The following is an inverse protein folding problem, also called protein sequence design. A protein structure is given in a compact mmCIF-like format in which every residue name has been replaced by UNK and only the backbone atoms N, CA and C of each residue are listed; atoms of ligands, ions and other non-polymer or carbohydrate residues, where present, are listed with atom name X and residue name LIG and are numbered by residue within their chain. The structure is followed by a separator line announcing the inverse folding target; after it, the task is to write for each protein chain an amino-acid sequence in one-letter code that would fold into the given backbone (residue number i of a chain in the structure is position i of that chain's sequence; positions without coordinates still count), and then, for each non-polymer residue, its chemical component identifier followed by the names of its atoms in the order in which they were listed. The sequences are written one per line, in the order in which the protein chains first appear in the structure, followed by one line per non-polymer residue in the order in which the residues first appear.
data_IF_658286757070
#
_entry.id   IF_658286757070
#
_cell.length_a   1.000
_cell.length_b   1.000
_cell.length_c   1.000
_cell.angle_alpha   90.00
_cell.angle_beta   90.00
_cell.angle_gamma   90.00
#
_symmetry.space_group_name_H-M   'P 1'
#
loop_
_entity.id
_entity.type
_entity.pdbx_description
1 polymer ?
#
# COMPACT_ATOMS: atom_id res chain seq x y z
N UNK A 1 20.82 3.59 -1.38
CA UNK A 1 20.43 2.17 -0.44
C UNK A 1 18.78 2.24 -0.26
N UNK A 2 18.39 0.72 -0.30
CA UNK A 2 17.38 0.37 -0.40
C UNK A 2 16.79 0.50 0.77
N UNK A 3 15.50 0.77 1.19
CA UNK A 3 14.66 0.78 2.10
C UNK A 3 13.32 0.12 2.08
N UNK A 4 13.32 -1.53 2.89
CA UNK A 4 12.74 -1.94 2.98
C UNK A 4 11.48 -1.13 3.20
N UNK A 5 10.43 -1.16 2.67
CA UNK A 5 8.96 -0.95 2.83
C UNK A 5 8.13 -1.92 3.73
N UNK A 6 8.18 -1.20 4.75
CA UNK A 6 7.14 -1.90 5.83
C UNK A 6 6.25 -0.65 6.26
N UNK A 7 4.76 -1.46 6.01
CA UNK A 7 3.16 -0.43 6.28
C UNK A 7 3.52 -0.29 8.12
N UNK A 8 4.81 -0.38 8.78
CA UNK A 8 4.56 0.33 9.90
C UNK A 8 5.35 1.43 10.19
N UNK A 9 6.05 2.18 9.43
CA UNK A 9 6.50 3.21 9.83
C UNK A 9 5.16 4.51 9.41
N UNK A 10 5.13 4.85 10.90
CA UNK A 10 4.68 5.94 10.90
C UNK A 10 2.79 6.25 11.93
N UNK A 11 2.75 5.89 13.21
CA UNK A 11 1.62 6.43 13.85
C UNK A 11 0.18 6.28 12.81
N UNK A 12 -0.81 5.75 12.55
CA UNK A 12 -1.66 4.37 13.35
C UNK A 12 -1.92 3.65 11.92
N UNK A 13 -1.53 2.35 11.98
CA UNK A 13 -2.84 1.77 11.58
C UNK A 13 -3.73 1.75 12.57
N UNK A 14 -4.81 2.62 12.02
CA UNK A 14 -6.19 2.04 12.88
C UNK A 14 -6.45 0.74 12.11
N UNK A 15 -6.37 -0.20 13.19
CA UNK A 15 -6.78 -1.65 12.44
C UNK A 15 -8.02 -1.44 12.37
N UNK A 16 -8.00 -0.98 11.11
CA UNK A 16 -9.32 -1.08 10.30
C UNK A 16 -10.13 -2.48 10.02
N UNK A 17 -8.76 -3.70 10.37
CA UNK A 17 -8.72 -4.60 10.28
C UNK A 17 -9.52 -4.91 11.35
N UNK A 18 -9.40 -4.31 12.67
CA UNK A 18 -10.73 -4.71 13.52
C UNK A 18 -11.86 -3.89 13.70
N UNK A 19 -11.51 -3.16 12.98
CA UNK A 19 -13.25 -2.36 12.35
C UNK A 19 -14.01 -3.23 11.72
N UNK A 20 -13.61 -3.78 10.24
CA UNK A 20 -13.89 -4.73 9.70
C UNK A 20 -14.57 -6.12 9.50
N UNK A 21 -15.73 -6.24 9.41
CA UNK A 21 -16.18 -8.29 9.44
C UNK A 21 -14.78 -8.90 8.60
N UNK A 22 -15.14 -10.18 8.82
CA UNK A 22 -13.43 -10.58 7.92
C UNK A 22 -14.07 -11.00 6.63
N UNK A 23 -15.36 -10.98 6.06
CA UNK A 23 -15.84 -11.24 5.04
C UNK A 23 -15.97 -9.65 4.14
N UNK A 24 -15.12 -8.86 4.55
CA UNK A 24 -15.17 -7.36 3.60
C UNK A 24 -14.14 -7.32 2.33
N UNK A 25 -15.09 -6.63 1.50
CA UNK A 25 -14.18 -6.83 -0.06
C UNK A 25 -12.53 -5.87 0.14
N UNK A 26 -13.07 -5.01 0.99
CA UNK A 26 -11.41 -4.44 1.37
C UNK A 26 -10.47 -5.22 1.12
N UNK A 27 -10.35 -6.72 2.17
CA UNK A 27 -9.33 -7.46 2.12
C UNK A 27 -9.07 -8.12 0.78
N UNK A 28 -9.93 -8.83 -0.05
CA UNK A 28 -9.59 -8.71 -1.98
C UNK A 28 -8.91 -7.79 -2.17
N UNK A 29 -9.15 -6.25 -1.78
CA UNK A 29 -8.49 -5.50 -2.71
C UNK A 29 -7.17 -5.45 -2.48
N UNK A 30 -6.98 -5.57 -0.76
CA UNK A 30 -5.52 -5.10 -0.23
C UNK A 30 -4.51 -6.41 -0.38
N UNK A 31 -5.49 -7.85 -0.79
CA UNK A 31 -4.90 -8.69 -1.16
C UNK A 31 -3.95 -8.18 -2.52
N UNK A 32 -5.43 -8.36 -3.45
CA UNK A 32 -4.77 -7.38 -4.91
C UNK A 32 -3.50 -6.63 -5.18
N UNK A 33 -3.61 -5.39 -4.19
CA UNK A 33 -2.62 -4.97 -4.19
C UNK A 33 -1.57 -5.40 -3.92
N UNK A 34 -1.35 -5.95 -3.22
CA UNK A 34 -0.10 -6.53 -2.35
C UNK A 34 0.26 -7.85 -3.22
N UNK A 35 -0.13 -8.66 -4.05
CA UNK A 35 0.47 -9.57 -5.08
C UNK A 35 0.55 -8.85 -6.42
N UNK A 36 0.08 -7.36 -6.73
CA UNK A 36 0.51 -7.07 -7.80
C UNK A 36 2.17 -6.88 -8.03
N UNK A 37 2.64 -7.45 -9.07
CA UNK A 37 3.90 -7.32 -9.37
C UNK A 37 4.61 -6.16 -9.24
N UNK A 38 5.87 -5.63 -7.87
CA UNK A 38 6.93 -4.64 -7.94
C UNK A 38 7.21 -3.85 -9.39
N UNK A 39 7.55 -4.45 -10.49
CA UNK A 39 7.73 -4.11 -11.41
C UNK A 39 6.83 -2.89 -12.33
N UNK A 40 5.11 -2.97 -11.35
CA UNK A 40 4.70 -2.44 -11.99
C UNK A 40 4.28 -0.69 -10.62
N UNK A 41 4.91 -0.60 -9.94
CA UNK A 41 5.07 0.23 -9.47
C UNK A 41 6.65 1.16 -9.22
N UNK A 42 7.00 0.34 -9.62
CA UNK A 42 8.40 1.02 -10.60
C UNK A 42 8.38 1.96 -12.26
N UNK A 43 7.46 1.50 -12.22
CA UNK A 43 7.26 2.87 -13.54
C UNK A 43 6.39 4.06 -13.06
N UNK A 44 6.20 3.99 -11.84
CA UNK A 44 5.55 5.42 -10.98
C UNK A 44 6.50 6.00 -10.44
N UNK A 45 7.51 5.14 -9.78
CA UNK A 45 9.17 5.73 -9.41
C UNK A 45 9.24 6.52 -10.42
N UNK A 46 8.87 7.78 -10.28
CA UNK A 46 9.67 9.22 -11.28
C UNK A 46 11.16 9.03 -11.17
N UNK A 47 12.02 9.81 -12.49
CA UNK A 47 13.13 10.02 -12.36
C UNK A 47 13.57 11.38 -11.86
N UNK A 48 12.12 12.51 -11.02
CA UNK A 48 12.15 13.64 -10.26
C UNK A 48 12.38 13.67 -8.87
N UNK A 49 12.38 12.25 -8.68
CA UNK A 49 12.45 12.09 -7.11
C UNK A 49 11.85 11.39 -6.18
N UNK A 50 12.07 10.83 -5.20
CA UNK A 50 11.22 9.99 -4.36
C UNK A 50 10.13 10.48 -4.19
N UNK A 51 8.81 9.59 -4.55
CA UNK A 51 7.85 9.94 -3.91
C UNK A 51 7.65 9.71 -2.45
N UNK A 52 6.60 10.98 -1.68
CA UNK A 52 6.94 10.94 -0.06
C UNK A 52 6.22 9.56 0.48
N UNK A 53 5.68 8.85 -0.17
CA UNK A 53 4.95 7.72 0.42
C UNK A 53 4.81 6.68 -0.98
N UNK A 54 4.89 5.14 -0.46
CA UNK A 54 4.98 4.23 -1.69
C UNK A 54 3.75 4.13 -2.31
N UNK A 55 4.09 3.70 -4.09
CA UNK A 55 3.05 3.82 -5.01
C UNK A 55 1.54 3.10 -4.52
N UNK A 56 2.12 1.54 -3.69
CA UNK A 56 0.99 0.45 -2.88
C UNK A 56 0.49 1.50 -2.01
N UNK A 57 0.59 2.05 -1.14
CA UNK A 57 -0.24 2.74 0.04
C UNK A 57 -1.23 4.05 -0.83
N UNK A 58 -0.70 4.73 -1.77
CA UNK A 58 -1.43 5.73 -2.55
C UNK A 58 -2.22 4.72 -3.52
N UNK A 59 -2.20 3.32 -3.83
CA UNK A 59 -3.25 3.13 -4.55
C UNK A 59 -4.53 2.50 -3.69
N UNK A 60 -3.67 1.77 -2.92
CA UNK A 60 -4.91 1.82 -1.69
C UNK A 60 -5.41 2.57 -1.01
N UNK A 61 -5.16 3.90 -0.85
CA UNK A 61 -5.75 4.96 -1.04
C UNK A 61 -6.69 5.12 -1.59
N UNK A 62 -6.66 4.87 -2.80
CA UNK A 62 -7.20 5.62 -4.30
C UNK A 62 -8.52 4.30 -4.18
N UNK A 63 -8.78 3.27 -3.87
CA UNK A 63 -9.41 2.04 -3.61
C UNK A 63 -10.60 1.90 -2.54
N UNK A 64 -10.14 2.62 -1.13
CA UNK A 64 -10.56 2.29 -0.41
C UNK A 64 -11.36 4.03 -0.24
#
# INVERSE_FOLDING_TARGET
MYTQYTMNQTTLPLEIDSLLPNNHIIYSINEVVEDLDDAHYRLIENDFGRPAYHPKVLLKALLF
#
